data_IF_186109711633
#
_entry.id   IF_186109711633
#
_cell.length_a   1.000
_cell.length_b   1.000
_cell.length_c   1.000
_cell.angle_alpha   90.00
_cell.angle_beta   90.00
_cell.angle_gamma   90.00
#
_symmetry.space_group_name_H-M   'P 1'
#
loop_
_entity.id
_entity.type
_entity.pdbx_description
1 polymer ?
#
# COMPACT_ATOMS: atom_id res chain seq x y z
N UNK A 1 9.02 -9.97 -8.61
CA UNK A 1 10.14 -10.14 -7.42
C UNK A 1 10.86 -8.76 -7.98
N UNK A 2 10.89 -8.16 -7.07
CA UNK A 2 11.54 -6.54 -6.56
C UNK A 2 12.67 -7.31 -5.12
N UNK A 3 13.37 -6.25 -5.36
CA UNK A 3 14.56 -6.34 -4.47
C UNK A 3 14.67 -4.92 -3.97
N UNK A 4 14.51 -4.66 -2.98
CA UNK A 4 15.00 -2.63 -2.59
C UNK A 4 15.92 -3.52 -1.62
N UNK A 5 17.02 -2.81 -1.42
CA UNK A 5 18.03 -3.31 -0.99
C UNK A 5 18.46 -2.19 0.09
N UNK A 6 18.42 -0.83 -0.20
CA UNK A 6 17.91 0.47 0.25
C UNK A 6 16.82 0.86 1.89
N UNK A 7 15.72 0.35 1.16
CA UNK A 7 14.89 0.19 2.42
C UNK A 7 14.50 -1.07 2.81
N UNK A 8 15.47 -2.22 2.43
CA UNK A 8 15.12 -3.67 2.98
C UNK A 8 13.75 -4.26 2.76
N UNK A 9 12.88 -3.66 1.39
CA UNK A 9 11.79 -4.47 1.38
C UNK A 9 11.78 -5.07 0.33
N UNK A 10 11.81 -6.21 0.55
CA UNK A 10 11.54 -7.69 -1.14
C UNK A 10 10.16 -8.06 -0.74
N UNK A 11 9.77 -7.91 -2.29
CA UNK A 11 8.45 -8.22 -2.36
C UNK A 11 8.51 -9.03 -3.60
N UNK A 12 8.05 -10.43 -3.50
CA UNK A 12 7.69 -10.98 -4.74
C UNK A 12 5.84 -11.50 -4.82
N UNK A 13 5.40 -10.92 -5.74
CA UNK A 13 4.02 -10.77 -6.01
C UNK A 13 3.25 -11.29 -7.06
N UNK A 14 2.39 -11.88 -7.18
CA UNK A 14 1.77 -12.80 -8.38
C UNK A 14 0.02 -12.24 -8.01
N UNK A 15 -0.19 -11.67 -9.38
CA UNK A 15 -1.81 -10.79 -9.35
C UNK A 15 -2.83 -11.92 -10.26
N UNK A 16 -3.76 -12.27 -10.15
CA UNK A 16 -4.33 -13.44 -10.64
C UNK A 16 -5.20 -12.29 -11.71
N UNK A 17 -6.33 -11.73 -10.74
CA UNK A 17 -6.79 -11.21 -11.90
C UNK A 17 -7.23 -9.61 -10.55
N UNK A 18 -7.24 -8.94 -11.26
CA UNK A 18 -7.75 -7.14 -11.11
C UNK A 18 -9.07 -6.22 -11.69
N UNK A 19 -10.11 -5.98 -10.99
CA UNK A 19 -10.78 -5.64 -11.52
C UNK A 19 -11.85 -4.14 -10.71
N UNK A 20 -11.30 -3.04 -11.37
CA UNK A 20 -11.89 -1.72 -10.57
C UNK A 20 -12.69 -0.72 -11.12
N UNK A 21 -13.60 0.07 -10.68
CA UNK A 21 -14.23 0.93 -11.46
C UNK A 21 -13.60 2.40 -10.61
N UNK A 22 -13.90 3.05 -11.32
CA UNK A 22 -12.97 4.67 -11.07
C UNK A 22 -13.29 5.88 -11.56
N UNK A 23 -14.63 6.04 -10.57
CA UNK A 23 -15.25 7.43 -10.72
C UNK A 23 -14.55 8.62 -10.84
N UNK A 24 -13.71 8.63 -10.13
CA UNK A 24 -12.43 9.98 -9.97
C UNK A 24 -11.06 9.65 -9.82
N UNK A 25 -10.55 10.25 -10.84
CA UNK A 25 -8.93 10.08 -10.79
C UNK A 25 -8.54 11.43 -10.94
N UNK A 26 -8.03 12.19 -9.96
CA UNK A 26 -7.26 13.82 -9.86
C UNK A 26 -5.54 13.60 -9.18
N UNK A 27 -4.82 13.21 -10.22
CA UNK A 27 -3.66 13.08 -9.36
C UNK A 27 -3.10 14.36 -9.05
N UNK A 28 -3.15 15.52 -9.55
CA UNK A 28 -2.67 16.56 -8.90
C UNK A 28 -3.74 17.12 -7.96
N UNK A 29 -4.51 16.59 -6.73
CA UNK A 29 -4.79 16.88 -5.67
C UNK A 29 -4.67 15.22 -4.91
N UNK A 30 -4.52 14.40 -5.58
CA UNK A 30 -3.88 13.12 -5.12
C UNK A 30 -5.66 12.50 -4.48
N UNK A 31 -6.56 12.53 -5.38
CA UNK A 31 -8.08 12.29 -4.52
C UNK A 31 -8.58 11.38 -5.96
N UNK A 32 -9.01 9.98 -5.54
CA UNK A 32 -9.17 8.89 -6.05
C UNK A 32 -10.80 8.43 -5.76
N UNK A 33 -11.61 8.29 -6.27
CA UNK A 33 -12.76 7.42 -5.98
C UNK A 33 -13.04 6.43 -6.88
N UNK A 34 -12.87 4.87 -6.48
CA UNK A 34 -12.39 3.94 -6.71
C UNK A 34 -13.93 3.05 -5.74
N UNK A 35 -14.87 2.73 -6.17
CA UNK A 35 -16.13 3.01 -5.44
C UNK A 35 -15.74 1.29 -5.34
N UNK A 36 -14.93 0.40 -6.25
CA UNK A 36 -15.34 -1.12 -6.42
C UNK A 36 -13.85 -1.84 -6.40
N UNK A 37 -13.36 -2.43 -5.64
CA UNK A 37 -12.36 -3.47 -6.03
C UNK A 37 -11.90 -5.08 -5.56
N UNK A 38 -12.03 -5.28 -6.73
CA UNK A 38 -12.04 -6.86 -6.99
C UNK A 38 -10.41 -7.65 -6.80
N UNK A 39 -9.90 -8.30 -6.11
CA UNK A 39 -9.17 -8.79 -6.47
C UNK A 39 -8.79 -10.10 -6.18
N UNK A 40 -8.57 -11.17 -6.90
CA UNK A 40 -8.37 -12.46 -7.17
C UNK A 40 -7.26 -13.27 -7.68
N UNK A 41 -6.79 -14.21 -6.91
CA UNK A 41 -6.01 -15.30 -6.52
C UNK A 41 -4.41 -14.44 -6.62
N UNK A 42 -4.32 -13.79 -5.37
CA UNK A 42 -3.28 -12.85 -5.37
C UNK A 42 -2.48 -13.78 -4.50
N UNK A 43 -1.25 -14.37 -4.72
CA UNK A 43 -0.13 -15.06 -4.06
C UNK A 43 1.60 -14.25 -4.17
N UNK A 44 1.71 -14.35 -3.07
CA UNK A 44 3.17 -13.54 -2.27
C UNK A 44 3.45 -13.42 -1.28
N UNK A 45 4.89 -12.61 -1.15
CA UNK A 45 5.80 -13.10 -0.25
C UNK A 45 6.40 -11.56 0.05
N UNK A 46 6.27 -10.89 1.20
CA UNK A 46 7.22 -9.65 1.28
C UNK A 46 7.89 -10.02 2.20
N UNK A 47 9.11 -9.36 2.48
CA UNK A 47 10.43 -9.77 2.84
C UNK A 47 11.06 -8.29 3.74
N UNK A 48 11.08 -7.66 4.81
CA UNK A 48 11.43 -6.71 5.52
C UNK A 48 12.77 -7.39 6.13
N UNK A 49 13.96 -6.74 5.50
CA UNK A 49 15.27 -6.89 6.13
C UNK A 49 15.63 -5.47 6.68
N UNK A 50 16.90 -5.33 7.66
CA UNK A 50 17.32 -4.28 7.65
C UNK A 50 17.95 -3.49 6.60
N UNK A 51 17.24 -2.48 6.65
CA UNK A 51 17.82 -1.11 5.42
C UNK A 51 19.40 -0.91 5.83
N UNK A 52 19.75 -0.27 4.54
CA UNK A 52 20.90 -0.05 4.12
C UNK A 52 21.19 1.38 4.75
N UNK A 53 22.16 1.19 5.80
CA UNK A 53 22.77 2.55 6.62
C UNK A 53 23.16 3.44 5.76
N UNK A 54 22.69 4.52 4.76
CA UNK A 54 23.04 5.22 4.22
C UNK A 54 23.30 6.49 4.56
N UNK A 55 23.85 7.01 5.07
CA UNK A 55 24.54 8.52 5.66
C UNK A 55 23.77 9.36 4.62
N UNK A 56 22.48 10.22 5.00
CA UNK A 56 21.73 11.26 4.13
C UNK A 56 22.90 12.46 4.22
N UNK A 57 23.32 12.67 2.87
CA UNK A 57 24.00 14.13 2.63
C UNK A 57 22.93 14.55 1.88
N UNK A 58 22.67 15.22 3.02
CA UNK A 58 21.18 16.46 2.43
C UNK A 58 22.46 17.82 1.43
N UNK A 59 23.14 17.54 0.58
CA UNK A 59 23.76 18.38 -0.34
C UNK A 59 23.14 19.54 -1.09
N UNK A 60 21.64 19.73 -0.87
CA UNK A 60 21.07 20.83 -1.19
C UNK A 60 19.87 20.72 -1.43
N UNK A 61 19.20 21.24 -0.12
CA UNK A 61 17.39 21.83 -0.22
C UNK A 61 17.11 22.71 -0.85
N UNK A 62 16.13 22.71 -1.54
CA UNK A 62 15.73 22.98 -2.90
C UNK A 62 14.93 25.09 -2.01
N UNK A 63 15.31 25.71 -1.42
CA UNK A 63 14.64 26.66 -0.76
C UNK A 63 13.61 27.50 -1.26
N UNK A 64 12.84 26.71 -2.41
CA UNK A 64 11.46 26.67 -3.14
C UNK A 64 10.47 25.84 -2.11
N UNK A 65 11.01 24.59 -1.55
CA UNK A 65 9.81 23.73 -1.16
C UNK A 65 9.44 23.91 0.18
N UNK A 66 9.39 24.95 0.61
CA UNK A 66 9.11 25.49 2.00
C UNK A 66 7.75 25.88 2.08
N UNK A 67 6.72 26.03 0.86
CA UNK A 67 5.36 26.17 0.92
C UNK A 67 4.40 25.52 0.16
N UNK A 68 4.73 24.61 -0.18
CA UNK A 68 3.98 23.45 -0.90
C UNK A 68 2.96 23.09 0.21
N UNK A 69 2.54 23.11 0.25
CA UNK A 69 0.38 22.23 1.12
C UNK A 69 0.89 20.43 1.06
N UNK A 70 0.86 20.31 1.94
CA UNK A 70 1.13 18.76 1.62
C UNK A 70 -0.30 18.30 2.01
N UNK A 71 0.18 17.54 0.62
CA UNK A 71 -1.05 16.81 -0.33
C UNK A 71 -1.30 15.18 0.55
N UNK A 72 -2.47 15.09 1.01
CA UNK A 72 -2.78 13.59 1.36
C UNK A 72 -3.64 12.42 0.37
N UNK A 73 -3.01 11.41 0.08
CA UNK A 73 -4.26 10.59 -0.78
C UNK A 73 -5.31 10.03 0.07
N UNK A 74 -6.36 10.66 -1.19
CA UNK A 74 -7.76 10.91 -0.45
C UNK A 74 -8.15 9.84 -1.67
N UNK A 75 -8.83 8.65 -0.90
CA UNK A 75 -9.38 7.32 -1.56
C UNK A 75 -10.43 7.08 -0.92
N UNK A 76 -11.59 7.53 -1.93
CA UNK A 76 -12.86 7.01 -1.07
C UNK A 76 -13.14 5.36 -2.38
N UNK A 77 -13.58 4.56 -1.34
CA UNK A 77 -14.23 3.24 -1.23
C UNK A 77 -15.06 2.71 -0.69
N UNK A 78 -16.07 1.60 -1.50
CA UNK A 78 -17.24 1.06 -0.76
C UNK A 78 -17.53 0.23 -0.60
N UNK A 79 -16.55 -0.80 -1.86
CA UNK A 79 -16.75 -2.18 -1.52
C UNK A 79 -15.27 -2.90 -1.91
N UNK A 80 -14.47 -3.38 -1.33
CA UNK A 80 -13.59 -4.68 -1.53
C UNK A 80 -13.73 -5.96 -1.39
N UNK A 81 -13.77 -6.45 -2.33
CA UNK A 81 -14.13 -8.16 -2.61
C UNK A 81 -12.62 -8.67 -2.56
N UNK A 82 -12.08 -9.33 -1.41
CA UNK A 82 -10.64 -10.33 -1.83
C UNK A 82 -11.41 -11.73 -2.05
N UNK A 83 -10.61 -12.52 -2.99
CA UNK A 83 -11.13 -13.52 -3.23
C UNK A 83 -9.59 -14.62 -3.31
N UNK A 84 -9.14 -15.96 -2.84
CA UNK A 84 -8.35 -16.85 -3.00
C UNK A 84 -7.01 -15.64 -3.15
N UNK A 85 -6.61 -15.26 -1.93
CA UNK A 85 -5.42 -14.17 -1.37
C UNK A 85 -4.89 -15.34 -0.18
N UNK A 86 -3.14 -15.42 -0.78
CA UNK A 86 -2.31 -16.20 -0.16
C UNK A 86 -1.39 -15.27 -0.13
N UNK A 87 -0.56 -14.55 1.30
CA UNK A 87 0.43 -13.42 1.73
C UNK A 87 0.78 -13.94 2.43
N UNK A 88 2.58 -13.94 2.46
CA UNK A 88 3.53 -14.55 3.49
C UNK A 88 3.96 -12.67 3.91
N UNK A 89 3.97 -12.66 5.07
CA UNK A 89 5.00 -11.29 5.44
C UNK A 89 5.55 -12.36 6.63
N UNK A 90 7.22 -11.03 6.28
CA UNK A 90 7.96 -11.79 7.55
C UNK A 90 8.80 -10.25 7.62
N UNK A 91 9.32 -9.85 8.80
CA UNK A 91 9.97 -9.20 9.19
C UNK A 91 11.34 -9.61 9.97
N UNK A 92 12.90 -9.49 9.54
CA UNK A 92 13.89 -9.96 10.25
C UNK A 92 14.28 -9.15 11.86
N UNK A 93 13.99 -7.63 11.33
CA UNK A 93 14.10 -6.73 12.82
C UNK A 93 13.41 -6.85 14.21
N UNK A 94 12.45 -7.71 13.67
CA UNK A 94 10.84 -7.29 14.61
C UNK A 94 10.42 -8.75 14.87
N UNK A 95 11.46 -9.83 14.44
CA UNK A 95 11.29 -11.17 13.68
C UNK A 95 9.78 -11.93 13.99
N UNK A 96 9.24 -10.93 12.94
CA UNK A 96 7.02 -11.06 12.81
C UNK A 96 7.57 -12.07 11.72
N UNK A 97 6.27 -12.69 11.45
CA UNK A 97 6.44 -13.89 10.66
C UNK A 97 5.12 -14.23 10.95
N UNK A 98 4.07 -13.99 9.15
CA UNK A 98 2.72 -13.88 9.25
C UNK A 98 2.14 -14.36 8.08
N UNK A 99 1.22 -14.92 7.98
CA UNK A 99 0.55 -15.43 6.60
C UNK A 99 -0.91 -15.09 6.76
N UNK A 100 -1.36 -14.46 5.44
CA UNK A 100 -2.70 -13.98 5.04
C UNK A 100 -3.63 -14.99 4.21
N UNK A 101 -4.28 -15.63 4.48
CA UNK A 101 -5.11 -16.34 3.60
C UNK A 101 -6.46 -16.02 3.71
N UNK A 102 -7.31 -15.30 2.57
CA UNK A 102 -8.72 -15.35 2.63
C UNK A 102 -9.50 -16.35 1.32
N UNK A 103 -9.93 -17.01 1.51
CA UNK A 103 -11.30 -17.70 0.56
C UNK A 103 -11.68 -16.76 -0.39
N UNK A 104 -12.80 -16.05 0.61
CA UNK A 104 -13.46 -15.08 0.13
C UNK A 104 -13.47 -14.12 1.28
N UNK A 105 -13.46 -12.97 0.97
CA UNK A 105 -13.50 -11.59 2.43
C UNK A 105 -14.20 -10.46 1.53
N UNK A 106 -15.15 -9.96 2.01
CA UNK A 106 -16.11 -8.68 1.62
C UNK A 106 -15.36 -7.44 2.67
N UNK A 107 -15.32 -6.74 2.45
CA UNK A 107 -15.32 -5.18 3.51
C UNK A 107 -15.44 -4.19 3.08
N UNK A 108 -16.38 -3.75 3.55
CA UNK A 108 -17.33 -2.01 3.37
C UNK A 108 -16.92 -1.47 4.48
N UNK A 109 -15.62 -0.51 3.82
CA UNK A 109 -15.15 0.52 4.73
C UNK A 109 -15.90 1.52 4.58
N UNK A 110 -16.29 2.45 5.94
CA UNK A 110 -17.15 3.15 6.31
C UNK A 110 -16.19 4.61 5.91
N UNK A 111 -15.24 4.75 6.36
CA UNK A 111 -13.84 6.11 6.02
C UNK A 111 -12.61 5.41 5.98
N UNK A 112 -12.08 5.80 4.92
CA UNK A 112 -10.34 5.29 4.91
C UNK A 112 -9.56 6.90 5.20
N UNK A 113 -9.13 7.40 5.88
CA UNK A 113 -8.28 8.69 6.21
C UNK A 113 -6.75 8.28 6.45
N UNK A 114 -6.07 8.68 5.61
CA UNK A 114 -4.55 8.03 5.43
C UNK A 114 -3.96 9.16 6.03
N UNK A 115 -4.58 10.64 6.29
CA UNK A 115 -3.72 11.53 6.99
C UNK A 115 -3.81 11.23 8.40
N UNK A 116 -4.89 10.73 8.88
CA UNK A 116 -5.26 10.20 10.15
C UNK A 116 -4.97 8.60 10.81
N UNK A 117 -4.72 8.28 9.50
CA UNK A 117 -4.17 6.80 9.37
C UNK A 117 -5.04 5.82 10.03
N UNK A 118 -6.58 6.46 9.68
CA UNK A 118 -7.67 5.94 10.35
C UNK A 118 -8.36 5.21 8.91
N UNK A 119 -8.68 3.74 9.26
CA UNK A 119 -9.48 2.62 8.99
C UNK A 119 -11.06 2.36 9.60
N UNK A 120 -12.15 2.92 9.52
CA UNK A 120 -13.24 2.35 10.01
C UNK A 120 -13.84 1.49 9.00
N UNK A 121 -14.56 0.31 9.37
CA UNK A 121 -15.20 -0.85 8.60
C UNK A 121 -16.78 -1.17 9.15
#
# INVERSE_FOLDING_TARGET
MYFDVVTGNDADLYLGHFDTDIDQFDPANLTYDVPRIYLSGVRGRMKQTTPLEIPVVNTNPDPGVANEVTKYFKLTNREIHLNDIDIAYSNEVSAINTKFKFKDLKIFPATIDLEKSLIAI
#
